data_IF_780025179445
#
_entry.id   IF_780025179445
#
_cell.length_a   1.000
_cell.length_b   1.000
_cell.length_c   1.000
_cell.angle_alpha   90.00
_cell.angle_beta   90.00
_cell.angle_gamma   90.00
#
_symmetry.space_group_name_H-M   'P 1'
#
loop_
_entity.id
_entity.type
_entity.pdbx_description
1 polymer ?
#
# COMPACT_ATOMS: atom_id res chain seq x y z
N UNK A 1 -38.56 -14.50 -5.86
CA UNK A 1 -37.49 -14.96 -4.87
C UNK A 1 -36.27 -14.50 -5.48
N UNK A 2 -35.93 -15.04 -6.87
CA UNK A 2 -34.55 -14.63 -7.81
C UNK A 2 -34.21 -12.93 -7.72
N UNK A 3 -35.18 -11.89 -7.90
CA UNK A 3 -34.85 -10.48 -7.91
C UNK A 3 -34.14 -10.19 -6.46
N UNK A 4 -34.19 -10.46 -5.30
CA UNK A 4 -33.66 -10.13 -3.96
C UNK A 4 -32.69 -10.82 -4.09
N UNK A 5 -32.50 -12.12 -4.74
CA UNK A 5 -30.81 -12.76 -4.30
C UNK A 5 -30.11 -12.10 -5.35
N UNK A 6 -30.19 -11.46 -6.32
CA UNK A 6 -29.61 -10.85 -7.26
C UNK A 6 -28.96 -9.38 -6.41
N UNK A 7 -30.09 -8.36 -6.35
CA UNK A 7 -29.82 -7.93 -5.47
C UNK A 7 -28.68 -7.84 -4.19
N UNK A 8 -28.83 -9.14 -3.70
CA UNK A 8 -28.34 -9.20 -2.13
C UNK A 8 -26.50 -9.35 -2.96
N UNK A 9 -26.78 -10.33 -4.21
CA UNK A 9 -25.35 -10.66 -4.36
C UNK A 9 -24.43 -9.83 -5.11
N UNK A 10 -25.31 -8.82 -5.35
CA UNK A 10 -24.59 -7.07 -5.72
C UNK A 10 -24.41 -6.07 -4.99
N UNK A 11 -24.73 -6.25 -3.66
CA UNK A 11 -24.57 -5.61 -2.61
C UNK A 11 -23.30 -6.18 -1.87
N UNK A 12 -23.08 -7.85 -1.79
CA UNK A 12 -21.75 -7.94 -1.53
C UNK A 12 -20.88 -7.93 -2.49
N UNK A 13 -21.27 -8.25 -3.54
CA UNK A 13 -20.11 -7.85 -4.40
C UNK A 13 -19.09 -6.08 -4.29
N UNK A 14 -20.49 -5.54 -4.76
CA UNK A 14 -19.88 -4.08 -4.16
C UNK A 14 -19.11 -3.48 -2.60
N UNK A 15 -19.61 -4.35 -1.64
CA UNK A 15 -18.80 -4.32 -0.56
C UNK A 15 -17.73 -4.67 -0.75
N UNK A 16 -17.35 -5.96 -1.00
CA UNK A 16 -16.28 -6.49 -1.36
C UNK A 16 -15.14 -5.63 -2.27
N UNK A 17 -15.51 -5.16 -3.49
CA UNK A 17 -15.05 -3.85 -3.94
C UNK A 17 -14.57 -2.63 -3.12
N UNK A 18 -15.54 -2.36 -2.75
CA UNK A 18 -15.20 -0.98 -1.69
C UNK A 18 -14.00 -1.47 -0.36
N UNK A 19 -13.76 -2.47 -0.10
CA UNK A 19 -13.37 -2.64 0.77
C UNK A 19 -12.04 -3.91 0.14
N UNK A 20 -11.50 -3.12 -0.82
CA UNK A 20 -10.41 -4.01 -1.66
C UNK A 20 -8.82 -3.88 -0.46
N UNK A 21 -8.30 -4.64 -0.25
CA UNK A 21 -7.47 -4.06 1.03
C UNK A 21 -6.42 -3.60 0.78
N UNK A 22 -7.26 -2.13 1.93
CA UNK A 22 -5.83 -1.25 2.00
C UNK A 22 -4.36 -1.95 2.75
N UNK A 23 -4.34 -3.29 2.92
CA UNK A 23 -3.64 -3.92 3.80
C UNK A 23 -2.16 -4.36 2.89
N UNK A 24 -0.77 -4.47 3.79
CA UNK A 24 0.03 -4.54 2.99
C UNK A 24 -0.22 -5.71 2.38
N UNK A 25 0.44 -5.77 0.77
CA UNK A 25 0.46 -7.36 0.26
C UNK A 25 1.80 -7.77 0.14
N UNK A 26 2.75 -6.82 -0.12
CA UNK A 26 4.42 -7.39 0.08
C UNK A 26 5.23 -6.45 0.80
N UNK A 27 5.88 -7.21 2.35
CA UNK A 27 6.77 -6.16 2.80
C UNK A 27 7.87 -6.95 2.54
N UNK A 28 9.05 -5.73 2.34
CA UNK A 28 10.68 -6.17 2.39
C UNK A 28 11.53 -5.14 3.62
N UNK A 29 12.68 -5.86 4.36
CA UNK A 29 13.37 -5.17 5.08
C UNK A 29 14.85 -5.54 4.89
N UNK A 30 15.38 -3.89 4.95
CA UNK A 30 16.95 -3.78 5.37
C UNK A 30 17.18 -3.70 6.07
N UNK A 31 18.54 -3.63 6.90
CA UNK A 31 19.01 -3.07 8.15
C UNK A 31 18.46 -2.37 9.05
N UNK A 32 18.10 -1.03 8.30
CA UNK A 32 17.21 -0.20 9.09
C UNK A 32 16.13 0.66 8.16
N UNK A 33 15.73 -0.16 7.20
CA UNK A 33 15.03 0.68 6.12
C UNK A 33 13.66 -0.40 6.10
N UNK A 34 12.85 -0.01 5.70
CA UNK A 34 11.22 -0.87 5.16
C UNK A 34 10.92 -0.42 3.79
N UNK A 35 10.09 -1.46 3.39
CA UNK A 35 9.33 -0.78 2.17
C UNK A 35 8.05 -2.06 2.23
N UNK A 36 6.58 -1.07 1.98
CA UNK A 36 5.65 -1.84 1.96
C UNK A 36 5.03 -1.77 0.42
N UNK A 37 4.36 -2.55 -0.30
CA UNK A 37 3.66 -2.47 -1.33
C UNK A 37 1.85 -3.20 -0.72
N UNK A 38 0.70 -1.88 -1.41
CA UNK A 38 -0.19 -2.14 -1.33
C UNK A 38 -1.04 -2.64 -2.31
N UNK A 39 -1.80 -3.71 -2.25
CA UNK A 39 -2.66 -4.36 -3.70
C UNK A 39 -3.25 -3.07 -4.24
N UNK A 40 -3.32 -2.18 -4.28
CA UNK A 40 -3.86 -0.37 -4.65
C UNK A 40 -2.74 0.31 -5.47
N UNK A 41 -1.85 -0.56 -5.60
CA UNK A 41 -0.42 0.06 -6.06
C UNK A 41 0.49 0.90 -5.67
N UNK A 42 0.23 1.53 -4.22
CA UNK A 42 0.58 2.13 -3.45
C UNK A 42 1.77 1.49 -2.88
N UNK A 43 2.97 2.67 -2.95
CA UNK A 43 4.47 1.83 -2.39
C UNK A 43 4.42 3.00 -1.20
N UNK A 44 5.12 2.49 0.35
CA UNK A 44 5.79 3.14 1.17
C UNK A 44 7.08 2.66 1.74
N UNK A 45 7.82 4.14 1.93
CA UNK A 45 8.84 3.48 2.57
C UNK A 45 9.55 4.43 3.66
N UNK A 46 10.02 3.43 5.01
CA UNK A 46 10.56 4.30 6.10
C UNK A 46 11.61 3.83 6.76
N UNK A 47 12.20 4.38 7.87
CA UNK A 47 13.46 4.22 8.33
C UNK A 47 14.53 4.40 7.84
N UNK A 48 16.03 4.12 7.81
CA UNK A 48 17.28 4.96 7.57
C UNK A 48 17.42 4.92 6.36
N UNK A 49 18.17 6.26 6.02
CA UNK A 49 18.15 7.12 4.65
C UNK A 49 19.67 7.75 4.63
N UNK A 50 20.43 7.36 5.02
CA UNK A 50 22.45 7.72 4.74
C UNK A 50 22.45 7.15 4.01
N UNK A 51 22.19 6.20 3.08
CA UNK A 51 22.43 5.65 1.41
C UNK A 51 21.42 5.93 0.07
N UNK A 52 20.50 7.14 0.61
CA UNK A 52 19.68 7.35 -0.37
C UNK A 52 18.47 5.75 -0.71
N UNK A 53 18.43 4.95 0.50
CA UNK A 53 17.37 4.06 0.35
C UNK A 53 16.37 3.90 0.29
N UNK A 54 15.09 5.44 0.35
CA UNK A 54 13.97 5.64 0.19
C UNK A 54 13.59 6.11 -0.80
N UNK A 55 14.91 6.62 -1.90
CA UNK A 55 14.68 7.58 -3.42
C UNK A 55 13.97 8.02 -3.75
N UNK A 56 13.75 9.16 -2.67
CA UNK A 56 12.93 10.78 -2.76
C UNK A 56 13.70 11.82 -3.39
N UNK A 57 14.83 11.20 -3.49
CA UNK A 57 16.17 11.85 -4.02
C UNK A 57 16.52 13.14 -2.76
N UNK A 58 16.37 12.66 -1.39
CA UNK A 58 17.26 13.01 -0.36
C UNK A 58 17.64 12.06 1.03
N UNK A 59 18.40 12.64 1.59
CA UNK A 59 19.13 11.64 2.45
C UNK A 59 18.67 11.55 3.81
N UNK A 60 17.55 11.39 4.22
CA UNK A 60 16.65 11.93 5.96
C UNK A 60 16.18 11.05 6.22
N UNK A 61 16.52 10.51 7.55
CA UNK A 61 15.83 9.41 7.66
C UNK A 61 14.20 9.63 7.90
N UNK A 62 13.19 8.58 7.59
CA UNK A 62 11.91 8.71 7.88
C UNK A 62 11.23 7.71 8.95
N UNK A 63 10.91 8.05 10.31
CA UNK A 63 10.34 7.54 10.95
C UNK A 63 8.86 7.20 10.86
N UNK A 64 8.26 7.52 10.04
CA UNK A 64 6.94 7.69 9.64
C UNK A 64 7.35 7.15 7.80
N UNK A 65 6.05 5.95 7.83
CA UNK A 65 5.70 5.60 6.01
C UNK A 65 5.38 6.82 5.23
N UNK A 66 6.70 7.19 4.60
CA UNK A 66 6.23 8.21 3.07
C UNK A 66 6.12 7.31 1.93
N UNK A 67 5.27 8.04 1.09
CA UNK A 67 4.64 7.31 0.03
C UNK A 67 5.91 7.26 -1.20
N UNK A 68 6.47 6.29 -1.92
CA UNK A 68 7.36 6.58 -3.29
C UNK A 68 6.41 7.24 -3.45
N UNK A 69 6.95 8.07 -4.50
CA UNK A 69 6.61 9.13 -5.82
C UNK A 69 7.57 8.22 -6.89
N UNK A 70 6.54 7.69 -7.77
CA UNK A 70 7.25 7.46 -9.23
C UNK A 70 7.82 8.96 -9.91
N UNK A 71 8.97 8.58 -9.88
CA UNK A 71 9.67 9.97 -10.76
C UNK A 71 9.86 9.76 -12.09
N UNK A 72 9.44 8.80 -12.69
CA UNK A 72 9.97 8.27 -14.24
C UNK A 72 8.94 9.58 -15.69
#
# INVERSE_FOLDING_TARGET
MLLKNYLKLFAIALLLLVSAPLYADRISTGDAHNLVARGDGNQFVWGSDANGQLGDGLTLDALNPIPVVDIR
#
